data_IF_181355958284
#
_entry.id   IF_181355958284
#
_cell.length_a   1.000
_cell.length_b   1.000
_cell.length_c   1.000
_cell.angle_alpha   90.00
_cell.angle_beta   90.00
_cell.angle_gamma   90.00
#
_symmetry.space_group_name_H-M   'P 1'
#
loop_
_entity.id
_entity.type
_entity.pdbx_description
1 polymer ?
#
# COMPACT_ATOMS: atom_id res chain seq x y z
N UNK A 1 -21.93 32.65 19.50
CA UNK A 1 -22.40 31.39 18.37
C UNK A 1 -21.50 31.67 17.84
N UNK A 2 -20.53 30.71 17.22
CA UNK A 2 -19.53 31.11 16.35
C UNK A 2 -19.81 29.85 14.81
N UNK A 3 -19.54 30.51 13.62
CA UNK A 3 -20.31 30.11 12.32
C UNK A 3 -18.94 29.87 11.23
N UNK A 4 -18.93 28.17 10.74
CA UNK A 4 -18.07 27.70 10.16
C UNK A 4 -18.89 27.34 9.05
N UNK A 5 -18.37 28.27 8.33
CA UNK A 5 -18.25 27.97 6.63
C UNK A 5 -17.96 27.14 5.34
N UNK A 6 -18.55 25.83 5.42
CA UNK A 6 -17.56 24.78 4.43
C UNK A 6 -18.53 24.11 3.54
N UNK A 7 -19.06 25.73 2.50
CA UNK A 7 -19.89 25.55 1.64
C UNK A 7 -18.51 24.93 0.82
N UNK A 8 -18.86 23.87 -0.65
CA UNK A 8 -18.04 23.88 -1.62
C UNK A 8 -16.90 22.29 -1.13
N UNK A 9 -16.82 22.16 0.09
CA UNK A 9 -15.95 21.11 0.86
C UNK A 9 -16.24 19.74 0.89
N UNK A 10 -15.92 18.92 0.38
CA UNK A 10 -16.10 17.75 0.37
C UNK A 10 -15.90 16.58 1.98
N UNK A 11 -16.72 15.70 2.48
CA UNK A 11 -15.73 14.55 3.42
C UNK A 11 -14.49 14.37 3.30
N UNK A 12 -13.24 14.24 3.71
CA UNK A 12 -13.87 14.28 5.08
C UNK A 12 -12.92 15.99 5.53
N UNK A 13 -13.21 16.52 5.18
CA UNK A 13 -12.52 18.35 5.12
C UNK A 13 -13.96 18.92 6.32
N UNK A 14 -15.49 18.84 6.12
CA UNK A 14 -16.11 19.21 7.12
C UNK A 14 -16.33 18.96 8.19
N UNK A 15 -15.66 17.74 8.25
CA UNK A 15 -16.02 16.34 9.65
C UNK A 15 -14.48 16.82 10.66
N UNK A 16 -13.34 17.35 9.95
CA UNK A 16 -11.92 18.07 10.64
C UNK A 16 -11.94 18.82 11.54
N UNK A 17 -12.77 19.92 9.92
CA UNK A 17 -12.93 21.36 10.79
C UNK A 17 -13.85 21.90 11.52
N UNK A 18 -14.74 21.18 11.57
CA UNK A 18 -15.59 20.70 12.20
C UNK A 18 -15.50 20.49 13.89
N UNK A 19 -14.60 19.86 14.33
CA UNK A 19 -14.34 18.58 15.21
C UNK A 19 -12.90 19.91 15.85
N UNK A 20 -11.97 20.63 14.93
CA UNK A 20 -11.10 21.29 15.27
C UNK A 20 -11.50 22.93 16.20
N UNK A 21 -13.10 23.20 15.52
CA UNK A 21 -13.41 24.47 15.66
C UNK A 21 -14.09 24.10 17.10
N UNK A 22 -14.60 23.17 17.39
CA UNK A 22 -15.13 22.68 18.73
C UNK A 22 -14.10 22.08 19.66
N UNK A 23 -13.02 22.00 19.32
CA UNK A 23 -11.79 21.79 20.17
C UNK A 23 -11.52 22.93 20.71
N UNK A 24 -11.24 24.48 19.97
CA UNK A 24 -10.97 25.22 20.47
C UNK A 24 -12.07 26.83 21.11
N UNK A 25 -12.97 25.57 21.64
CA UNK A 25 -14.50 26.31 21.95
C UNK A 25 -14.36 26.57 23.44
N UNK A 26 -15.15 26.94 24.33
CA UNK A 26 -15.65 26.63 25.98
C UNK A 26 -16.69 25.88 25.81
N UNK A 27 -16.48 25.18 27.04
CA UNK A 27 -17.66 24.14 27.49
C UNK A 27 -18.98 25.26 27.34
N UNK A 28 -19.97 24.55 26.59
CA UNK A 28 -21.91 24.91 26.29
C UNK A 28 -21.54 26.14 25.12
N UNK A 29 -20.46 26.26 24.62
CA UNK A 29 -19.97 27.33 23.46
C UNK A 29 -20.87 26.71 21.92
N UNK A 30 -21.42 27.14 21.28
CA UNK A 30 -22.87 26.94 20.44
C UNK A 30 -21.59 27.20 18.98
N UNK A 31 -21.39 26.19 18.46
CA UNK A 31 -21.18 25.95 16.71
C UNK A 31 -22.54 25.65 15.99
N UNK A 32 -22.63 27.09 14.73
CA UNK A 32 -23.12 26.57 13.32
C UNK A 32 -21.92 26.07 12.51
N UNK A 33 -22.56 24.96 11.97
CA UNK A 33 -21.49 24.54 10.79
C UNK A 33 -22.76 24.57 9.34
N UNK A 34 -22.09 25.31 8.53
CA UNK A 34 -22.89 24.89 7.29
C UNK A 34 -22.03 24.14 5.82
N UNK A 35 -22.58 23.69 5.64
CA UNK A 35 -21.74 22.84 4.44
C UNK A 35 -23.45 22.11 3.55
N UNK A 36 -22.41 21.47 1.66
CA UNK A 36 -23.55 21.32 1.09
C UNK A 36 -22.88 19.60 0.59
N UNK A 37 -22.24 19.47 1.39
CA UNK A 37 -21.95 17.72 0.56
C UNK A 37 -23.13 16.69 2.06
N UNK A 38 -23.86 16.00 1.12
CA UNK A 38 -24.85 15.20 1.67
C UNK A 38 -23.93 14.29 2.74
N UNK A 39 -23.02 13.87 2.74
CA UNK A 39 -22.25 12.76 3.44
C UNK A 39 -22.39 13.39 4.87
N UNK A 40 -22.08 14.83 5.43
CA UNK A 40 -21.90 15.39 6.33
C UNK A 40 -22.83 15.35 6.96
N UNK A 41 -24.02 14.98 6.59
CA UNK A 41 -25.48 14.17 7.48
C UNK A 41 -25.42 13.14 8.67
N UNK A 42 -24.36 12.10 7.91
CA UNK A 42 -23.94 11.22 8.67
C UNK A 42 -22.81 11.29 9.48
N UNK A 43 -21.83 11.48 8.70
CA UNK A 43 -20.53 11.38 9.36
C UNK A 43 -20.00 12.77 10.22
N UNK A 44 -20.67 14.10 10.45
CA UNK A 44 -21.02 14.73 11.32
C UNK A 44 -21.43 14.03 13.19
N UNK A 45 -22.80 14.14 12.62
CA UNK A 45 -23.03 12.91 14.13
C UNK A 45 -22.85 12.30 14.62
N UNK A 46 -22.08 11.40 13.90
CA UNK A 46 -21.10 9.73 13.70
C UNK A 46 -19.92 10.71 14.89
N UNK A 47 -19.43 11.71 14.44
CA UNK A 47 -17.92 12.33 14.79
C UNK A 47 -18.49 12.79 16.08
N UNK A 48 -19.63 13.59 16.49
CA UNK A 48 -20.19 14.40 17.13
C UNK A 48 -20.54 13.42 18.59
N UNK A 49 -21.21 12.32 18.44
CA UNK A 49 -21.60 11.42 19.31
C UNK A 49 -19.88 10.42 19.77
N UNK A 50 -18.70 10.59 19.00
CA UNK A 50 -17.51 10.05 19.53
C UNK A 50 -17.05 11.06 20.47
N UNK A 51 -17.57 12.15 20.20
CA UNK A 51 -16.55 13.30 20.84
C UNK A 51 -17.00 13.82 21.98
N UNK A 52 -18.61 13.42 22.63
CA UNK A 52 -19.47 13.44 23.04
C UNK A 52 -19.82 15.39 23.39
N UNK A 53 -19.97 15.47 21.84
CA UNK A 53 -20.44 17.24 21.63
C UNK A 53 -21.94 16.78 20.82
N UNK A 54 -23.11 17.63 21.33
CA UNK A 54 -24.61 17.50 21.44
C UNK A 54 -24.85 18.65 19.86
N UNK A 55 -25.54 17.51 18.68
CA UNK A 55 -26.31 18.40 18.04
C UNK A 55 -27.36 18.92 18.45
N UNK A 56 -27.63 19.59 18.08
CA UNK A 56 -28.75 20.89 18.90
C UNK A 56 -30.03 20.91 18.09
N UNK A 57 -29.39 20.73 16.45
CA UNK A 57 -30.49 21.17 15.02
C UNK A 57 -29.31 20.83 13.70
N UNK A 58 -30.41 19.82 13.27
CA UNK A 58 -29.87 19.73 11.77
C UNK A 58 -31.07 20.38 10.74
N UNK A 59 -30.54 21.01 9.76
CA UNK A 59 -31.64 21.36 9.06
C UNK A 59 -31.04 21.75 7.61
N UNK A 60 -31.99 20.92 6.45
CA UNK A 60 -31.53 21.42 4.72
C UNK A 60 -32.34 22.10 4.14
N UNK A 61 -31.97 23.39 3.25
CA UNK A 61 -32.76 23.80 2.92
C UNK A 61 -31.97 24.12 1.32
N UNK A 62 -32.75 23.81 0.23
CA UNK A 62 -31.93 24.34 -0.77
C UNK A 62 -30.52 23.53 -1.44
N UNK A 63 -30.33 22.34 -0.83
CA UNK A 63 -28.94 22.14 -0.59
C UNK A 63 -27.98 22.31 0.31
N UNK A 64 -28.76 23.12 1.32
CA UNK A 64 -27.36 23.61 2.22
C UNK A 64 -28.18 23.31 3.69
N UNK A 65 -26.89 22.40 4.46
CA UNK A 65 -26.63 21.86 5.02
C UNK A 65 -26.34 22.48 6.50
N UNK A 66 -27.50 22.84 7.70
CA UNK A 66 -27.11 23.66 8.94
C UNK A 66 -26.88 22.64 10.00
N UNK A 67 -26.06 22.40 10.79
CA UNK A 67 -25.76 21.74 12.09
C UNK A 67 -25.49 23.33 13.02
N UNK A 68 -26.32 23.19 14.00
CA UNK A 68 -26.20 23.76 15.38
C UNK A 68 -25.49 22.67 16.52
N UNK A 69 -24.48 23.14 16.68
CA UNK A 69 -23.60 22.01 17.64
C UNK A 69 -23.00 22.56 19.38
N UNK A 70 -23.69 22.37 20.36
CA UNK A 70 -23.16 22.71 21.67
C UNK A 70 -22.04 21.68 21.95
N UNK A 71 -20.73 22.61 22.39
CA UNK A 71 -19.53 21.75 22.93
C UNK A 71 -20.36 21.22 24.55
N UNK A 72 -20.28 20.04 24.57
CA UNK A 72 -20.68 19.63 26.31
C UNK A 72 -19.51 19.31 27.23
N UNK A 73 -19.99 20.00 28.33
CA UNK A 73 -18.98 19.69 29.38
C UNK A 73 -18.75 18.09 29.80
N UNK A 74 -17.79 18.18 29.51
CA UNK A 74 -17.24 16.17 29.45
C UNK A 74 -16.90 15.66 28.20
N UNK A 75 -16.87 17.02 27.00
CA UNK A 75 -15.84 16.85 25.82
C UNK A 75 -14.08 15.79 25.88
N UNK A 76 -13.75 15.37 26.69
CA UNK A 76 -12.06 14.87 26.98
C UNK A 76 -12.90 13.55 28.07
N UNK A 77 -13.37 13.74 29.19
CA UNK A 77 -14.13 13.14 30.34
C UNK A 77 -14.70 11.58 29.67
N UNK A 78 -15.12 11.05 28.60
CA UNK A 78 -15.46 9.65 28.56
C UNK A 78 -14.58 8.99 28.71
N UNK A 79 -14.18 8.15 29.37
CA UNK A 79 -13.72 6.72 30.12
C UNK A 79 -12.21 6.66 29.67
N UNK A 80 -11.42 7.55 30.62
CA UNK A 80 -9.67 7.14 30.21
C UNK A 80 -8.94 5.84 30.86
N UNK A 81 -10.38 5.05 30.65
CA UNK A 81 -9.89 3.68 31.57
C UNK A 81 -9.64 2.65 30.05
N UNK A 82 -10.22 2.95 28.83
CA UNK A 82 -9.79 2.41 27.69
C UNK A 82 -8.39 3.16 26.81
N UNK A 83 -7.53 2.95 26.74
CA UNK A 83 -6.09 3.43 26.15
C UNK A 83 -5.90 4.81 25.99
N UNK A 84 -5.08 5.31 27.12
CA UNK A 84 -4.17 6.58 27.72
C UNK A 84 -3.81 6.99 25.85
N UNK A 85 -4.15 7.36 24.83
CA UNK A 85 -3.52 7.53 23.71
C UNK A 85 -2.64 8.43 24.01
N UNK A 86 -1.30 8.39 24.31
CA UNK A 86 -0.22 9.48 24.63
C UNK A 86 -0.58 10.07 23.04
N UNK A 87 -0.73 11.23 23.53
CA UNK A 87 -0.62 12.15 22.27
C UNK A 87 0.22 12.39 21.61
N UNK A 88 0.63 11.83 20.76
CA UNK A 88 2.25 11.64 20.31
C UNK A 88 2.46 13.05 18.94
N UNK A 89 3.13 14.06 18.97
CA UNK A 89 3.31 14.60 17.63
C UNK A 89 3.13 14.01 16.49
N UNK A 90 2.90 14.20 15.21
CA UNK A 90 2.63 14.05 14.01
C UNK A 90 3.82 12.74 13.43
N UNK A 91 5.03 13.88 13.46
CA UNK A 91 5.95 13.75 13.51
C UNK A 91 6.60 12.36 13.81
N UNK A 92 6.07 12.48 15.39
CA UNK A 92 6.70 10.79 16.20
C UNK A 92 5.74 9.55 16.06
N UNK A 93 4.60 9.72 15.37
CA UNK A 93 3.72 8.37 14.76
C UNK A 93 4.77 7.67 14.03
N UNK A 94 4.82 6.66 13.94
CA UNK A 94 5.90 5.41 13.41
C UNK A 94 4.89 5.17 11.87
N UNK A 95 5.10 4.89 10.48
CA UNK A 95 4.40 4.82 9.57
C UNK A 95 4.32 3.25 9.31
N UNK A 96 3.72 2.62 10.79
CA UNK A 96 4.01 1.35 10.66
C UNK A 96 2.67 0.90 11.79
N UNK A 97 2.04 -0.11 10.83
CA UNK A 97 0.34 -0.57 11.37
C UNK A 97 0.11 -1.64 11.21
N UNK A 98 -0.88 -2.24 12.01
CA UNK A 98 -1.86 -3.82 11.73
C UNK A 98 -2.07 -3.81 10.23
N UNK A 99 -2.07 -4.68 9.56
CA UNK A 99 -2.82 -4.64 8.15
C UNK A 99 -3.95 -6.06 8.65
N UNK A 100 -4.86 -6.40 8.49
CA UNK A 100 -5.58 -7.13 8.51
C UNK A 100 -5.89 -7.94 7.03
N UNK A 101 -5.33 -8.89 6.24
CA UNK A 101 -5.69 -9.28 4.79
C UNK A 101 -6.70 -10.53 4.86
N UNK A 102 -7.02 -10.88 3.31
CA UNK A 102 -7.73 -12.20 3.30
C UNK A 102 -6.68 -13.58 3.10
N UNK A 103 -5.69 -12.64 3.40
CA UNK A 103 -3.82 -13.79 3.21
C UNK A 103 -3.84 -13.79 4.80
N UNK A 104 -4.18 -13.19 6.08
CA UNK A 104 -3.82 -13.49 7.32
C UNK A 104 -3.90 -12.03 7.68
N UNK A 105 -2.97 -11.99 9.08
CA UNK A 105 -2.81 -10.78 9.54
C UNK A 105 -1.38 -10.31 9.46
N UNK A 106 -1.02 -9.33 8.91
CA UNK A 106 0.03 -8.41 8.17
C UNK A 106 0.55 -7.21 8.74
N UNK A 107 1.67 -6.77 9.38
CA UNK A 107 2.09 -5.80 9.85
C UNK A 107 2.55 -4.70 8.59
N UNK A 108 2.09 -3.73 7.93
CA UNK A 108 2.79 -2.74 7.38
C UNK A 108 2.95 -1.54 7.62
N UNK A 109 4.32 -1.50 7.13
CA UNK A 109 5.63 -0.49 7.28
C UNK A 109 5.81 0.50 5.98
N UNK A 110 6.15 1.62 6.13
CA UNK A 110 6.73 2.62 5.01
C UNK A 110 7.81 2.95 5.37
N UNK A 111 8.61 2.98 4.56
CA UNK A 111 9.73 3.48 3.89
C UNK A 111 9.92 5.00 2.98
N UNK A 112 10.16 6.14 3.54
CA UNK A 112 10.45 6.63 2.62
C UNK A 112 11.78 6.91 1.73
N UNK A 113 11.67 6.91 0.21
CA UNK A 113 13.07 7.35 -0.38
C UNK A 113 13.33 8.89 -0.76
N UNK A 114 14.68 9.03 0.03
CA UNK A 114 14.50 10.73 -0.29
C UNK A 114 14.66 10.86 -1.70
N UNK A 115 15.16 10.32 -2.14
CA UNK A 115 16.25 10.44 -3.31
C UNK A 115 14.89 10.37 -4.53
N UNK A 116 14.14 9.43 -4.36
CA UNK A 116 13.45 8.91 -5.64
C UNK A 116 11.44 10.17 -5.23
N UNK A 117 11.62 10.21 -3.43
CA UNK A 117 10.54 10.39 -3.38
C UNK A 117 8.97 9.93 -3.09
N UNK A 118 9.70 8.48 -2.82
CA UNK A 118 8.67 6.99 -3.66
C UNK A 118 8.33 6.44 -1.55
N UNK A 119 7.08 5.94 -1.63
CA UNK A 119 6.99 5.46 -0.26
C UNK A 119 7.10 3.85 -0.68
N UNK A 120 8.30 3.02 -0.25
CA UNK A 120 8.05 1.85 -0.36
C UNK A 120 7.47 0.62 0.93
N UNK A 121 7.09 0.00 0.93
CA UNK A 121 6.51 -0.91 1.41
C UNK A 121 6.97 -2.15 1.94
N UNK A 122 6.72 -2.19 3.25
CA UNK A 122 7.19 -3.55 3.91
C UNK A 122 5.96 -4.59 4.70
N UNK A 123 5.20 -5.37 4.05
CA UNK A 123 4.29 -6.46 4.81
C UNK A 123 5.22 -6.95 5.31
N UNK A 124 5.06 -7.68 6.74
CA UNK A 124 5.90 -8.37 7.86
C UNK A 124 4.91 -9.13 8.75
N UNK A 125 5.26 -10.46 8.91
CA UNK A 125 4.46 -11.34 9.93
C UNK A 125 5.33 -12.23 10.69
N UNK A 126 4.86 -12.46 12.22
CA UNK A 126 5.13 -13.28 12.82
C UNK A 126 6.68 -12.74 13.26
N UNK A 127 7.52 -13.34 13.97
CA UNK A 127 8.67 -13.10 14.80
C UNK A 127 9.74 -13.83 13.54
N UNK A 128 10.30 -12.40 13.19
CA UNK A 128 11.54 -12.67 12.41
C UNK A 128 12.75 -12.76 13.08
N UNK A 129 13.25 -12.98 14.14
CA UNK A 129 14.80 -12.38 15.06
C UNK A 129 14.60 -13.86 15.18
N UNK A 130 14.21 -15.01 15.13
CA UNK A 130 14.74 -16.59 15.10
C UNK A 130 16.09 -16.44 14.43
N UNK A 131 16.51 -17.98 14.56
CA UNK A 131 17.84 -18.18 14.15
C UNK A 131 17.81 -18.76 12.89
N UNK A 132 16.21 -18.46 11.95
CA UNK A 132 15.93 -18.89 10.95
C UNK A 132 16.00 -18.22 9.68
N UNK A 133 16.30 -18.53 8.36
CA UNK A 133 16.05 -17.82 7.73
C UNK A 133 14.99 -17.17 7.39
N UNK A 134 14.78 -16.01 7.13
CA UNK A 134 13.11 -15.45 7.17
C UNK A 134 12.95 -15.62 5.45
N UNK A 135 11.18 -15.76 4.87
CA UNK A 135 11.00 -15.87 3.77
C UNK A 135 10.87 -14.45 3.70
N UNK A 136 11.53 -13.71 2.28
CA UNK A 136 11.28 -12.74 2.20
C UNK A 136 10.87 -12.95 0.21
N UNK A 137 9.60 -12.22 0.06
CA UNK A 137 9.51 -11.57 -1.50
C UNK A 137 9.94 -10.22 -1.62
N UNK A 138 10.76 -10.07 -3.01
CA UNK A 138 10.63 -8.57 -3.37
C UNK A 138 9.99 -8.60 -4.00
N UNK A 139 8.78 -7.68 -4.11
CA UNK A 139 8.24 -7.51 -5.29
C UNK A 139 8.06 -6.09 -5.87
N UNK A 140 8.27 -6.07 -7.11
CA UNK A 140 7.97 -4.67 -7.73
C UNK A 140 6.66 -4.75 -8.25
N UNK A 141 6.40 -3.14 -7.50
CA UNK A 141 4.72 -3.12 -8.40
C UNK A 141 4.31 -3.13 -9.47
N UNK A 142 3.26 -3.79 -9.78
CA UNK A 142 2.71 -3.80 -10.53
C UNK A 142 1.09 -3.73 -10.99
N UNK A 143 0.50 -1.92 -10.45
CA UNK A 143 -0.99 -1.64 -10.64
C UNK A 143 -1.85 -2.57 -11.06
N UNK A 144 -1.47 -3.07 -13.06
CA UNK A 144 -2.46 -3.95 -13.33
C UNK A 144 -2.74 -5.10 -13.10
N UNK A 145 -1.51 -5.76 -12.03
CA UNK A 145 -1.83 -7.01 -12.01
C UNK A 145 -2.30 -6.91 -10.63
N UNK A 146 -1.46 -6.22 -9.74
CA UNK A 146 -1.99 -6.59 -8.17
C UNK A 146 -3.18 -5.89 -7.90
N UNK A 147 -3.67 -5.22 -8.54
CA UNK A 147 -5.07 -4.17 -7.87
C UNK A 147 -6.26 -4.70 -9.06
N UNK A 148 -5.96 -4.79 -10.28
CA UNK A 148 -6.88 -4.56 -11.27
C UNK A 148 -7.16 -6.14 -11.79
N UNK A 149 -6.22 -7.23 -11.36
CA UNK A 149 -6.40 -8.69 -11.81
C UNK A 149 -6.01 -8.46 -13.21
N UNK A 150 -5.23 -7.72 -13.67
CA UNK A 150 -4.58 -8.12 -15.21
C UNK A 150 -4.28 -9.49 -15.37
N UNK A 151 -4.37 -10.15 -16.55
CA UNK A 151 -4.10 -11.70 -16.67
C UNK A 151 -2.98 -11.28 -17.91
N UNK A 152 -2.57 -10.28 -18.41
CA UNK A 152 -1.22 -9.86 -18.93
C UNK A 152 -0.05 -10.36 -18.16
N UNK A 153 0.06 -10.41 -17.40
CA UNK A 153 1.04 -10.93 -16.38
C UNK A 153 1.12 -11.17 -14.94
N UNK A 154 2.23 -12.20 -14.25
CA UNK A 154 1.78 -13.12 -13.30
C UNK A 154 1.95 -12.28 -12.10
N UNK A 155 1.83 -10.81 -11.84
CA UNK A 155 2.58 -9.67 -10.63
C UNK A 155 1.47 -10.44 -9.69
N UNK A 156 0.26 -10.22 -9.74
CA UNK A 156 -1.20 -10.04 -8.76
C UNK A 156 -0.89 -11.62 -8.04
N UNK A 157 -1.18 -12.61 -8.96
CA UNK A 157 -1.14 -14.37 -8.26
C UNK A 157 0.24 -13.98 -7.76
N UNK A 158 1.32 -13.93 -8.23
CA UNK A 158 2.72 -13.75 -7.35
C UNK A 158 2.47 -13.65 -5.92
N UNK A 159 1.97 -11.75 -6.00
CA UNK A 159 1.96 -11.02 -5.04
C UNK A 159 0.74 -12.06 -3.82
N UNK A 160 -0.36 -12.69 -4.28
CA UNK A 160 -1.43 -13.49 -3.19
C UNK A 160 -1.04 -14.50 -2.86
N UNK A 161 0.33 -15.24 -3.77
CA UNK A 161 0.82 -16.30 -3.10
C UNK A 161 1.73 -16.53 -2.92
N UNK A 162 2.57 -15.18 -2.27
CA UNK A 162 3.75 -14.65 -1.82
C UNK A 162 2.99 -14.68 0.12
N UNK A 163 1.85 -13.92 -0.14
CA UNK A 163 1.41 -13.92 1.06
C UNK A 163 0.91 -15.00 1.75
N UNK A 164 0.04 -16.18 1.50
CA UNK A 164 -0.28 -16.77 1.43
C UNK A 164 0.68 -17.80 2.02
N UNK A 165 2.08 -17.98 1.16
CA UNK A 165 3.57 -19.22 2.06
C UNK A 165 3.37 -18.18 3.17
N UNK A 166 3.81 -17.13 3.59
CA UNK A 166 4.07 -16.61 4.60
C UNK A 166 3.12 -16.79 5.50
N UNK A 167 2.00 -17.05 5.44
CA UNK A 167 1.20 -17.11 6.43
C UNK A 167 1.14 -18.63 7.07
N UNK A 168 1.22 -19.29 5.81
CA UNK A 168 1.10 -21.03 5.74
C UNK A 168 2.64 -21.30 6.94
N UNK A 169 3.70 -20.41 6.64
CA UNK A 169 5.23 -20.37 7.57
C UNK A 169 5.07 -19.74 8.53
N UNK A 170 3.92 -19.04 8.78
CA UNK A 170 3.41 -18.69 10.29
C UNK A 170 4.37 -17.29 10.44
N UNK A 171 5.17 -17.04 9.50
CA UNK A 171 5.88 -15.95 9.57
C UNK A 171 6.92 -15.03 8.17
N UNK A 172 7.24 -14.15 7.53
CA UNK A 172 7.58 -13.48 6.56
C UNK A 172 7.91 -12.27 6.31
N UNK A 173 8.47 -11.53 4.80
CA UNK A 173 7.99 -10.40 4.67
C UNK A 173 8.01 -10.17 2.98
N UNK A 174 7.39 -9.35 2.96
CA UNK A 174 6.99 -8.65 1.76
C UNK A 174 7.95 -7.89 1.57
N UNK A 175 8.57 -7.00 0.61
CA UNK A 175 9.10 -5.83 0.23
C UNK A 175 8.41 -5.41 -0.99
N UNK A 176 7.92 -4.29 -0.78
CA UNK A 176 7.05 -3.87 -2.18
C UNK A 176 7.19 -2.75 -2.19
N UNK A 177 8.01 -3.02 -3.67
CA UNK A 177 9.16 -1.34 -4.38
C UNK A 177 8.08 -0.58 -5.16
N UNK A 178 8.09 0.40 -4.86
CA UNK A 178 7.00 1.40 -6.38
C UNK A 178 8.00 1.52 -7.14
N UNK A 179 8.37 0.35 -8.13
CA UNK A 179 8.94 0.48 -9.48
C UNK A 179 8.10 -0.02 -10.32
N UNK A 180 6.95 0.33 -10.82
CA UNK A 180 6.07 0.50 -11.79
C UNK A 180 7.10 0.30 -13.25
N UNK A 181 6.23 -0.84 -14.22
CA UNK A 181 6.86 -0.77 -15.59
C UNK A 181 8.31 -1.52 -15.56
N UNK A 182 8.80 -1.83 -14.73
CA UNK A 182 10.22 -2.28 -14.45
C UNK A 182 11.00 -0.84 -14.06
N UNK A 183 10.62 0.24 -13.40
CA UNK A 183 10.77 1.42 -13.49
C UNK A 183 11.03 2.12 -14.17
N UNK A 184 10.24 1.87 -15.09
CA UNK A 184 9.65 3.16 -16.17
C UNK A 184 8.48 4.01 -15.63
N UNK A 185 7.79 3.42 -14.69
CA UNK A 185 6.73 4.37 -14.37
C UNK A 185 5.45 3.89 -15.52
N UNK A 186 3.83 3.60 -14.74
CA UNK A 186 2.73 3.12 -15.24
C UNK A 186 2.67 4.23 -16.51
N UNK A 187 2.96 5.30 -16.51
CA UNK A 187 2.65 5.59 -18.21
C UNK A 187 3.32 4.86 -19.20
N UNK A 188 4.36 5.04 -19.21
CA UNK A 188 5.60 4.23 -20.14
C UNK A 188 5.36 2.99 -20.23
N UNK A 189 4.73 2.24 -19.84
CA UNK A 189 4.30 0.80 -19.67
C UNK A 189 3.02 0.50 -19.78
N UNK A 190 2.31 1.23 -20.01
CA UNK A 190 0.75 1.26 -20.59
C UNK A 190 1.12 1.70 -22.03
N UNK A 191 2.08 2.60 -22.26
CA UNK A 191 2.73 2.47 -23.83
C UNK A 191 2.94 1.37 -24.26
N UNK A 192 3.85 0.80 -23.69
CA UNK A 192 4.57 -0.79 -24.23
C UNK A 192 3.45 -1.41 -24.21
N UNK A 193 2.48 -1.73 -23.74
CA UNK A 193 1.07 -2.25 -23.65
C UNK A 193 0.75 -2.03 -25.10
N UNK A 194 0.53 -1.24 -25.65
CA UNK A 194 -0.39 -0.73 -26.99
C UNK A 194 0.80 -1.20 -27.40
N UNK A 195 2.10 -0.97 -27.78
CA UNK A 195 3.00 -1.50 -28.73
C UNK A 195 3.07 -2.98 -28.54
N UNK A 196 2.73 -3.44 -27.78
CA UNK A 196 2.36 -5.47 -27.61
C UNK A 196 1.33 -5.59 -28.07
N UNK A 197 0.21 -4.53 -27.99
CA UNK A 197 -1.12 -5.03 -28.77
C UNK A 197 -0.63 -5.06 -30.48
N UNK A 198 0.30 -4.05 -30.68
CA UNK A 198 0.64 -4.17 -32.31
C UNK A 198 1.98 -5.30 -32.37
N UNK A 199 2.32 -6.17 -32.00
CA UNK A 199 3.10 -7.28 -32.07
C UNK A 199 4.81 -7.07 -31.63
N UNK A 200 5.18 -6.43 -31.03
CA UNK A 200 5.95 -5.96 -30.49
C UNK A 200 6.30 -7.19 -28.79
N UNK A 201 7.81 -7.63 -28.92
CA UNK A 201 7.44 -8.23 -27.54
C UNK A 201 7.93 -7.05 -26.05
N UNK A 202 7.99 -7.49 -25.13
CA UNK A 202 7.72 -6.99 -23.81
C UNK A 202 9.59 -6.13 -23.61
N UNK A 203 10.05 -6.56 -24.32
CA UNK A 203 11.92 -6.15 -24.38
C UNK A 203 11.85 -4.88 -25.54
N UNK A 204 11.31 -5.55 -26.63
CA UNK A 204 11.67 -4.63 -27.74
C UNK A 204 10.30 -3.03 -27.48
N UNK A 205 9.41 -3.29 -27.03
CA UNK A 205 8.34 -2.30 -26.41
C UNK A 205 9.18 -1.20 -25.64
N UNK A 206 10.09 -1.56 -24.59
CA UNK A 206 10.86 -0.74 -24.18
C UNK A 206 11.49 0.07 -24.59
N UNK A 207 12.54 -0.96 -25.45
CA UNK A 207 13.70 -0.48 -26.28
C UNK A 207 13.39 0.62 -27.34
N UNK A 208 11.60 0.39 -28.13
CA UNK A 208 11.52 1.49 -29.06
C UNK A 208 10.89 2.88 -28.05
N UNK A 209 10.34 2.53 -26.49
CA UNK A 209 10.49 3.99 -26.24
C UNK A 209 11.53 4.26 -25.23
N UNK A 210 12.84 4.05 -26.06
CA UNK A 210 14.02 4.61 -24.91
C UNK A 210 14.32 4.03 -24.22
N UNK A 211 13.64 3.22 -23.76
CA UNK A 211 14.10 2.76 -22.34
C UNK A 211 14.79 1.28 -22.03
N UNK A 212 15.73 1.08 -21.00
CA UNK A 212 16.22 -0.06 -20.52
C UNK A 212 15.38 -1.15 -20.38
N UNK A 213 15.78 -2.21 -20.81
CA UNK A 213 14.79 -3.58 -20.91
C UNK A 213 14.72 -3.68 -19.51
N UNK A 214 15.15 -3.56 -18.06
CA UNK A 214 15.52 -3.58 -17.02
C UNK A 214 15.37 -2.10 -16.27
N UNK A 215 14.84 -1.36 -15.51
CA UNK A 215 15.23 -0.68 -15.07
C UNK A 215 15.47 -0.16 -13.29
N UNK A 216 15.72 -1.50 -12.97
CA UNK A 216 14.97 -1.81 -11.44
C UNK A 216 16.17 -1.52 -10.57
N UNK A 217 15.97 -0.84 -9.36
CA UNK A 217 17.10 -1.62 -8.30
C UNK A 217 16.85 -1.79 -7.68
N UNK A 218 17.43 -2.47 -6.68
CA UNK A 218 16.95 -3.55 -5.20
C UNK A 218 17.53 -2.50 -4.17
N UNK A 219 18.58 -1.66 -4.45
CA UNK A 219 19.37 -0.72 -3.20
C UNK A 219 18.39 -0.81 -1.70
N UNK A 220 17.39 -0.06 -2.31
CA UNK A 220 16.46 0.25 -1.05
C UNK A 220 15.68 -0.79 -0.46
N UNK A 221 15.34 -2.10 -1.09
CA UNK A 221 14.93 -3.48 -0.65
C UNK A 221 15.77 -3.59 0.41
N UNK A 222 17.45 -3.61 0.15
CA UNK A 222 18.25 -4.03 1.29
C UNK A 222 18.21 -3.00 2.52
N UNK A 223 18.08 -1.88 2.00
CA UNK A 223 17.92 -0.72 3.22
C UNK A 223 16.50 -1.14 4.19
N UNK A 224 15.74 -1.99 3.73
CA UNK A 224 14.44 -1.74 4.22
C UNK A 224 14.84 -2.97 5.10
N UNK A 225 15.36 -4.51 4.76
CA UNK A 225 15.67 -5.43 5.05
C UNK A 225 16.63 -5.47 6.63
N UNK A 226 17.57 -4.21 6.17
CA UNK A 226 18.53 -3.96 7.07
C UNK A 226 17.59 -3.53 8.25
N UNK A 227 16.78 -2.49 8.02
CA UNK A 227 15.28 -1.79 9.01
C UNK A 227 14.81 -2.42 9.40
N UNK A 228 14.85 -3.69 9.33
CA UNK A 228 13.63 -4.82 9.50
C UNK A 228 14.31 -5.65 10.32
N UNK A 229 15.92 -5.92 11.05
CA UNK A 229 17.05 -7.06 10.82
C UNK A 229 16.94 -8.31 10.65
N UNK A 230 16.82 -8.30 9.34
CA UNK A 230 16.91 -9.35 8.20
C UNK A 230 18.24 -10.03 7.97
N UNK A 231 18.78 -10.82 8.69
CA UNK A 231 20.25 -10.81 8.29
C UNK A 231 20.28 -12.22 7.16
N UNK A 232 19.65 -13.03 7.66
CA UNK A 232 19.41 -14.27 6.61
C UNK A 232 17.63 -14.72 5.77
N UNK A 233 17.75 -14.81 4.43
CA UNK A 233 16.70 -14.88 3.70
C UNK A 233 16.35 -16.25 2.83
N UNK A 234 15.13 -16.64 2.75
CA UNK A 234 15.02 -17.54 1.87
C UNK A 234 14.15 -16.69 0.88
N UNK A 235 14.56 -16.25 -0.30
CA UNK A 235 14.50 -15.52 -1.41
C UNK A 235 13.24 -16.27 -2.30
N UNK A 236 12.00 -15.83 -2.35
CA UNK A 236 10.82 -16.03 -3.39
C UNK A 236 11.36 -15.38 -4.46
N UNK A 237 11.36 -15.92 -5.85
CA UNK A 237 12.06 -15.39 -6.97
C UNK A 237 12.27 -16.64 -7.83
N UNK A 238 11.87 -16.26 -8.93
CA UNK A 238 12.44 -17.07 -10.11
C UNK A 238 13.35 -16.00 -11.26
N UNK A 239 13.87 -14.65 -10.75
CA UNK A 239 14.56 -13.70 -11.27
C UNK A 239 16.31 -13.94 -10.67
N UNK A 240 17.22 -14.48 -11.45
CA UNK A 240 18.12 -14.42 -11.47
C UNK A 240 19.09 -13.03 -11.54
N UNK A 241 18.70 -12.14 -12.06
CA UNK A 241 19.46 -11.03 -11.58
C UNK A 241 19.37 -9.99 -10.37
N UNK A 242 17.71 -10.70 -10.21
CA UNK A 242 17.68 -10.02 -8.49
C UNK A 242 18.35 -10.88 -7.54
N UNK A 243 18.53 -11.55 -7.83
CA UNK A 243 19.79 -12.64 -6.79
C UNK A 243 21.07 -12.18 -6.77
N UNK A 244 21.28 -11.75 -8.31
CA UNK A 244 22.98 -11.48 -7.81
C UNK A 244 22.98 -10.00 -7.65
N UNK A 245 21.99 -8.79 -8.24
CA UNK A 245 22.12 -7.60 -7.18
C UNK A 245 21.80 -7.42 -5.48
N UNK A 246 20.92 -8.52 -5.42
CA UNK A 246 20.88 -8.60 -3.93
C UNK A 246 21.95 -9.10 -3.01
N UNK A 247 22.96 -10.38 -4.17
CA UNK A 247 24.37 -10.64 -2.99
C UNK A 247 24.92 -9.56 -3.38
N UNK A 248 25.62 -8.88 -4.74
CA UNK A 248 26.28 -7.55 -4.83
C UNK A 248 26.27 -6.61 -3.82
N UNK A 249 24.87 -6.23 -2.96
CA UNK A 249 24.89 -5.47 -2.01
C UNK A 249 24.54 -5.96 -0.50
N UNK A 250 25.00 -7.55 -0.64
CA UNK A 250 25.50 -8.10 0.75
C UNK A 250 24.65 -8.65 1.38
N UNK A 251 23.42 -9.24 0.61
CA UNK A 251 22.09 -9.59 1.22
C UNK A 251 22.31 -10.98 1.68
N UNK A 252 22.76 -11.74 2.39
CA UNK A 252 22.55 -12.91 3.08
C UNK A 252 21.73 -13.84 2.61
N UNK A 253 21.59 -14.47 1.44
CA UNK A 253 20.47 -15.42 0.53
C UNK A 253 20.71 -17.12 0.77
N UNK A 254 20.57 -17.59 1.70
CA UNK A 254 20.74 -18.88 2.32
C UNK A 254 19.70 -19.69 1.23
N UNK A 255 18.72 -19.66 1.03
CA UNK A 255 18.16 -20.57 -0.02
C UNK A 255 17.41 -19.29 -1.07
N UNK A 256 17.11 -20.30 -2.17
CA UNK A 256 16.32 -19.36 -3.09
C UNK A 256 14.74 -20.41 -3.21
N UNK A 257 13.82 -19.72 -3.41
CA UNK A 257 12.42 -20.50 -3.72
C UNK A 257 11.98 -19.95 -4.85
N UNK A 258 11.76 -20.88 -5.87
CA UNK A 258 10.85 -20.87 -7.20
C UNK A 258 9.36 -20.39 -6.60
N UNK A 259 8.72 -19.02 -7.43
CA UNK A 259 7.34 -18.79 -7.08
C UNK A 259 6.58 -18.89 -8.28
N UNK A 260 6.69 -19.92 -8.77
CA UNK A 260 5.69 -20.37 -10.54
C UNK A 260 4.40 -20.47 -10.22
N UNK A 261 3.38 -19.24 -10.78
CA UNK A 261 2.28 -19.04 -10.47
C UNK A 261 1.35 -18.04 -11.26
N UNK A 262 -0.03 -18.72 -11.91
CA UNK A 262 -0.74 -17.64 -12.00
C UNK A 262 -0.70 -18.05 -13.78
N UNK A 263 -0.02 -18.92 -14.26
CA UNK A 263 0.50 -19.28 -15.79
C UNK A 263 -1.32 -19.35 -16.61
N UNK A 264 -1.00 -18.80 -17.67
CA UNK A 264 -2.26 -18.80 -18.44
C UNK A 264 -1.90 -18.57 -19.76
N UNK A 265 -2.85 -18.02 -20.64
CA UNK A 265 -3.46 -18.49 -22.54
C UNK A 265 -2.66 -16.77 -22.30
N UNK A 266 -3.11 -15.91 -21.56
CA UNK A 266 -3.32 -14.47 -22.21
C UNK A 266 -1.97 -13.79 -21.56
N UNK A 267 -1.15 -14.25 -20.79
CA UNK A 267 0.63 -14.10 -20.73
C UNK A 267 1.90 -15.13 -20.53
N UNK A 268 1.07 -16.32 -21.26
CA UNK A 268 2.02 -17.18 -21.79
C UNK A 268 3.45 -16.47 -22.72
N UNK A 269 3.04 -15.34 -23.78
CA UNK A 269 4.45 -14.66 -24.23
C UNK A 269 4.85 -13.91 -23.62
N UNK A 270 4.31 -13.40 -22.62
CA UNK A 270 5.05 -12.88 -21.42
C UNK A 270 5.74 -13.66 -20.43
N UNK A 271 5.30 -14.76 -20.15
CA UNK A 271 6.34 -15.57 -19.44
C UNK A 271 7.66 -16.26 -20.09
N UNK A 272 6.84 -16.33 -21.89
CA UNK A 272 8.49 -16.97 -22.50
C UNK A 272 9.28 -15.95 -22.37
N UNK A 273 9.18 -14.74 -22.69
CA UNK A 273 9.97 -13.78 -23.06
C UNK A 273 10.83 -13.74 -21.40
N UNK A 274 10.26 -13.68 -21.03
CA UNK A 274 10.89 -13.58 -19.45
C UNK A 274 12.10 -15.21 -18.89
N UNK A 275 11.70 -16.20 -19.50
CA UNK A 275 12.26 -17.56 -19.75
C UNK A 275 13.19 -16.98 -20.90
N UNK A 276 13.30 -17.09 -21.79
CA UNK A 276 13.85 -17.21 -23.10
C UNK A 276 15.32 -16.05 -22.81
N UNK A 277 14.34 -14.72 -22.86
CA UNK A 277 15.15 -13.54 -23.10
C UNK A 277 15.46 -12.94 -21.48
N UNK A 278 15.28 -12.94 -20.56
CA UNK A 278 15.50 -12.88 -19.34
C UNK A 278 16.27 -13.88 -18.31
N UNK A 279 16.39 -14.81 -18.65
CA UNK A 279 16.60 -15.85 -17.65
C UNK A 279 16.18 -16.37 -16.73
N UNK A 280 14.55 -16.40 -16.42
CA UNK A 280 14.01 -16.44 -15.23
C UNK A 280 13.69 -17.77 -15.26
N UNK A 281 14.11 -18.32 -14.27
CA UNK A 281 13.85 -19.91 -14.28
C UNK A 281 12.33 -20.39 -13.88
N UNK A 282 11.67 -20.53 -14.90
CA UNK A 282 10.06 -20.88 -15.57
C UNK A 282 10.52 -21.80 -16.38
N UNK A 283 9.95 -23.09 -15.95
CA UNK A 283 10.00 -24.85 -16.91
C UNK A 283 8.79 -24.28 -18.34
N UNK A 284 9.57 -24.32 -19.27
CA UNK A 284 8.64 -24.23 -20.60
C UNK A 284 7.72 -25.01 -20.53
N UNK A 285 7.46 -26.02 -19.95
CA UNK A 285 6.46 -26.87 -20.06
C UNK A 285 5.14 -26.12 -18.79
N UNK A 286 5.65 -25.74 -18.06
CA UNK A 286 4.43 -25.02 -16.98
C UNK A 286 4.01 -23.73 -17.93
N UNK A 287 4.67 -23.35 -19.00
CA UNK A 287 3.83 -22.73 -19.76
C UNK A 287 2.92 -22.65 -20.50
N UNK A 288 3.36 -23.81 -21.25
CA UNK A 288 2.54 -24.79 -22.18
C UNK A 288 1.41 -25.46 -22.17
N UNK A 289 1.50 -25.65 -20.59
CA UNK A 289 0.25 -26.17 -20.07
C UNK A 289 -0.13 -27.76 -20.63
N UNK A 290 0.87 -28.82 -20.08
CA UNK A 290 1.24 -29.98 -20.46
C UNK A 290 1.88 -30.25 -19.44
#
# INVERSE_FOLDING_TARGET
>A
MLTLDLLGYHCPVPVYETRKALEGMVDGGILEVIADDPETKHDIPVMLERIGARLLLLNEDVGEIRFIIEKHQGWLEMDNSASRIKVREAKDIPADARLPTVNGEFRIRVFHEEHTGLDHVALSMGDMSGPDPVLVRIHSECLTGDAFGSLRCDCGSQLSSAMSLIEEKGGGCIVYLRQEGRGIGLREKIKAYNLQDEGADTMDANIILGHPPDARNYRIATEILKALEITEVCLLTNNPDKVEQMKKMDVNIIEITPLIVGVGKDNAEYLTTKAERMGHAIDSNAINGD
#
